data_IF_622950218497
#
_entry.id   IF_622950218497
#
_cell.length_a   1.000
_cell.length_b   1.000
_cell.length_c   1.000
_cell.angle_alpha   90.00
_cell.angle_beta   90.00
_cell.angle_gamma   90.00
#
_symmetry.space_group_name_H-M   'P 1'
#
loop_
_entity.id
_entity.type
_entity.pdbx_description
1 polymer ?
#
# COMPACT_ATOMS: atom_id res chain seq x y z
N UNK A 1 3.77 -10.37 5.51
CA UNK A 1 4.45 -9.90 4.26
C UNK A 1 4.60 -7.66 4.49
N UNK A 2 5.46 -7.69 3.62
CA UNK A 2 5.62 -6.11 3.24
C UNK A 2 4.62 -4.92 4.39
N UNK A 3 3.65 -5.45 3.72
CA UNK A 3 2.89 -4.76 4.20
C UNK A 3 2.40 -4.57 5.71
N UNK A 4 2.34 -6.43 6.47
CA UNK A 4 2.09 -6.08 7.45
C UNK A 4 3.63 -5.68 8.78
N UNK A 5 4.62 -5.29 8.33
CA UNK A 5 5.51 -4.74 8.63
C UNK A 5 5.92 -3.00 8.75
N UNK A 6 5.56 -2.63 7.17
CA UNK A 6 5.84 -0.92 7.55
C UNK A 6 4.62 -0.15 6.16
N UNK A 7 3.15 -1.61 7.00
CA UNK A 7 1.83 -0.57 6.40
C UNK A 7 1.34 1.12 6.64
N UNK A 8 2.64 1.42 7.50
CA UNK A 8 2.01 2.75 7.90
C UNK A 8 2.87 3.99 7.11
N UNK A 9 3.86 3.18 6.32
CA UNK A 9 4.65 4.10 5.77
C UNK A 9 3.96 4.13 3.98
N UNK A 10 3.34 2.82 3.73
CA UNK A 10 2.59 3.09 2.42
C UNK A 10 1.65 3.78 2.50
N UNK A 11 0.91 4.27 1.43
CA UNK A 11 -0.07 5.54 0.75
C UNK A 11 -1.07 4.60 -0.45
N UNK A 12 -1.76 5.60 -0.87
CA UNK A 12 -2.83 5.13 -2.08
C UNK A 12 -1.99 5.91 -3.13
N UNK A 13 -0.53 6.83 -3.39
CA UNK A 13 0.02 6.88 -4.09
C UNK A 13 1.31 6.13 -4.60
N UNK A 14 0.95 5.75 -6.00
CA UNK A 14 1.63 4.93 -6.70
C UNK A 14 3.49 5.76 -6.33
N UNK A 15 3.51 6.61 -6.81
CA UNK A 15 5.37 7.06 -6.53
C UNK A 15 6.32 7.41 -5.02
N UNK A 16 5.35 7.50 -3.97
CA UNK A 16 5.41 7.06 -2.78
C UNK A 16 5.72 5.51 -2.52
N UNK A 17 4.99 5.39 -2.93
CA UNK A 17 4.86 3.47 -2.65
C UNK A 17 6.31 3.03 -3.13
N UNK A 18 6.50 3.06 -4.58
CA UNK A 18 7.81 2.78 -5.34
C UNK A 18 9.03 3.20 -4.70
N UNK A 19 9.42 4.26 -3.95
CA UNK A 19 10.18 5.10 -3.45
C UNK A 19 10.27 3.99 -2.04
N UNK A 20 9.30 3.38 -1.45
CA UNK A 20 9.28 2.76 -0.12
C UNK A 20 10.09 1.32 -0.80
N UNK A 21 9.15 0.91 -1.58
CA UNK A 21 10.00 -0.57 -1.41
C UNK A 21 10.88 -0.72 -2.06
N UNK A 22 11.57 0.30 -3.00
CA UNK A 22 13.32 0.40 -2.79
C UNK A 22 14.07 0.51 -1.98
N UNK A 23 13.55 1.44 -0.86
CA UNK A 23 14.49 1.50 0.12
C UNK A 23 14.15 -0.18 0.87
N UNK A 24 13.40 -1.27 1.06
CA UNK A 24 13.36 -1.94 1.94
C UNK A 24 13.81 -3.30 1.14
N UNK A 25 13.54 -3.52 -0.57
CA UNK A 25 13.67 -4.47 -1.08
C UNK A 25 14.57 -4.32 -2.67
N UNK A 26 15.25 -5.10 -2.72
CA UNK A 26 16.25 -4.90 -3.89
C UNK A 26 15.47 -5.76 -4.73
N UNK A 27 15.20 -5.04 -5.89
CA UNK A 27 14.64 -5.68 -6.95
C UNK A 27 15.24 -5.94 -8.43
N UNK A 28 15.23 -7.21 -8.69
CA UNK A 28 16.16 -7.60 -10.02
C UNK A 28 15.87 -6.70 -11.55
N UNK A 29 14.53 -6.43 -11.73
CA UNK A 29 14.12 -5.57 -12.62
C UNK A 29 12.64 -4.02 -12.23
N UNK A 30 13.13 -3.30 -13.00
CA UNK A 30 11.77 -2.45 -12.96
C UNK A 30 10.57 -2.56 -13.26
N UNK A 31 10.52 -3.96 -13.59
CA UNK A 31 9.16 -4.37 -14.03
C UNK A 31 8.35 -4.78 -12.67
N UNK A 32 9.12 -5.59 -11.65
CA UNK A 32 8.70 -6.52 -10.66
C UNK A 32 8.50 -5.23 -9.68
N UNK A 33 9.51 -4.16 -9.68
CA UNK A 33 9.24 -3.25 -8.66
C UNK A 33 7.97 -2.66 -9.43
N UNK A 34 7.53 -2.12 -10.18
CA UNK A 34 6.24 -1.55 -10.40
C UNK A 34 5.09 -2.70 -10.33
N UNK A 35 4.84 -4.14 -10.48
CA UNK A 35 4.13 -4.58 -10.22
C UNK A 35 4.00 -4.48 -8.41
N UNK A 36 4.66 -4.72 -7.41
CA UNK A 36 5.22 -4.63 -6.31
C UNK A 36 4.03 -3.59 -5.68
N UNK A 37 4.95 -2.12 -6.19
CA UNK A 37 4.15 -1.06 -5.74
C UNK A 37 2.96 -0.74 -5.97
N UNK A 38 2.39 -1.16 -7.26
CA UNK A 38 0.32 -1.41 -7.84
C UNK A 38 -0.13 -2.27 -7.34
N UNK A 39 0.25 -3.53 -6.77
CA UNK A 39 -0.08 -3.91 -5.31
C UNK A 39 -0.46 -3.61 -4.18
N UNK A 40 0.76 -2.85 -4.03
CA UNK A 40 0.49 -1.85 -2.74
C UNK A 40 0.12 -1.40 -2.69
N UNK A 41 -0.21 -0.69 -3.69
CA UNK A 41 -1.38 0.82 -3.86
C UNK A 41 -2.77 0.14 -4.21
N UNK A 42 -2.69 -0.28 -4.94
CA UNK A 42 -4.15 -1.19 -5.23
C UNK A 42 -4.88 -1.73 -3.40
N UNK A 43 -3.91 -2.15 -3.10
CA UNK A 43 -4.42 -2.97 -0.94
C UNK A 43 -4.57 -1.84 -0.53
N UNK A 44 -3.59 -0.55 -0.56
CA UNK A 44 -4.24 0.59 0.08
C UNK A 44 -5.69 1.04 0.34
N UNK A 45 -5.87 1.17 -1.12
CA UNK A 45 -6.81 1.98 -1.68
C UNK A 45 -8.24 0.90 -1.45
N UNK A 46 -8.16 -0.08 -1.24
CA UNK A 46 -9.27 -1.45 -0.56
C UNK A 46 -9.43 -0.85 1.24
N UNK A 47 -8.10 -0.88 1.53
CA UNK A 47 -8.10 -0.50 2.93
C UNK A 47 -8.82 0.49 3.29
N UNK A 48 -8.55 1.42 2.84
CA UNK A 48 -8.91 3.12 2.61
C UNK A 48 -10.46 3.01 2.68
N UNK A 49 -11.05 2.41 1.91
CA UNK A 49 -12.46 2.46 1.42
C UNK A 49 -13.25 1.79 2.06
N UNK A 50 -12.73 0.59 2.93
CA UNK A 50 -13.40 -0.25 4.40
C UNK A 50 -12.97 0.65 5.32
N UNK A 51 -12.30 1.43 5.42
CA UNK A 51 -11.96 2.15 6.43
C UNK A 51 -13.04 3.10 6.62
N UNK A 52 -13.44 3.68 5.76
CA UNK A 52 -14.62 4.93 5.21
C UNK A 52 -15.87 3.95 5.80
N UNK A 53 -16.13 3.00 5.54
CA UNK A 53 -17.06 2.12 5.97
C UNK A 53 -17.34 2.13 7.40
N UNK A 54 -16.18 1.51 7.77
CA UNK A 54 -16.50 1.37 9.23
C UNK A 54 -16.79 3.02 10.54
N UNK A 55 -16.97 3.57 9.86
CA UNK A 55 -17.39 5.01 10.63
C UNK A 55 -18.63 5.38 10.60
N UNK A 56 -18.94 4.69 10.21
CA UNK A 56 -20.93 4.47 10.07
C UNK A 56 -21.90 3.43 11.10
N UNK A 57 -21.09 2.24 11.89
CA UNK A 57 -21.46 1.68 12.79
C UNK A 57 -21.39 2.22 13.96
N UNK A 58 -20.66 2.98 14.63
CA UNK A 58 -20.72 3.84 16.01
C UNK A 58 -21.90 5.01 16.33
N UNK A 59 -22.81 5.33 16.23
CA UNK A 59 -23.34 5.69 16.35
C UNK A 59 -24.69 5.90 16.05
N UNK A 60 -24.98 4.33 17.08
CA UNK A 60 -26.60 4.06 17.41
C UNK A 60 -26.67 3.64 19.16
#
# INVERSE_FOLDING_TARGET
MLIEKYGKEFTTDFEANKKVVEKYVKFYSKSLRNMVAGYITSYMKKLDRVEEGKGVEGQS
#
